data_IF_098689949159
#
_entry.id   IF_098689949159
#
_cell.length_a   1.000
_cell.length_b   1.000
_cell.length_c   1.000
_cell.angle_alpha   90.00
_cell.angle_beta   90.00
_cell.angle_gamma   90.00
#
_symmetry.space_group_name_H-M   'P 1'
#
loop_
_entity.id
_entity.type
_entity.pdbx_description
1 polymer ?
#
# COMPACT_ATOMS: atom_id res chain seq x y z
N UNK A 1 -36.17 10.46 17.25
CA UNK A 1 -34.85 11.08 17.75
C UNK A 1 -33.23 10.36 17.82
N UNK A 2 -33.52 8.77 18.64
CA UNK A 2 -32.70 7.50 18.59
C UNK A 2 -31.96 7.87 17.02
N UNK A 3 -32.69 7.26 16.01
CA UNK A 3 -32.10 7.08 14.39
C UNK A 3 -30.92 7.91 14.47
N UNK A 4 -31.02 9.00 14.47
CA UNK A 4 -30.03 10.17 14.16
C UNK A 4 -28.80 10.11 14.81
N UNK A 5 -28.84 10.00 15.85
CA UNK A 5 -27.54 9.38 16.82
C UNK A 5 -26.93 8.29 16.27
N UNK A 6 -27.49 6.99 16.22
CA UNK A 6 -27.20 5.63 15.33
C UNK A 6 -26.69 5.86 14.33
N UNK A 7 -27.35 6.96 13.22
CA UNK A 7 -26.25 7.31 11.59
C UNK A 7 -25.33 7.89 12.00
N UNK A 8 -25.47 8.82 12.85
CA UNK A 8 -24.14 9.95 13.10
C UNK A 8 -22.90 9.05 13.58
N UNK A 9 -23.07 8.07 14.45
CA UNK A 9 -22.07 7.03 15.20
C UNK A 9 -21.75 6.26 13.83
N UNK A 10 -22.50 5.58 13.09
CA UNK A 10 -21.60 4.69 12.48
C UNK A 10 -21.04 5.95 11.54
N UNK A 11 -21.00 6.91 11.14
CA UNK A 11 -20.64 7.59 10.11
C UNK A 11 -19.15 8.10 10.47
N UNK A 12 -19.19 8.57 11.56
CA UNK A 12 -17.92 9.01 12.37
C UNK A 12 -17.19 7.50 12.29
N UNK A 13 -17.48 6.23 13.04
CA UNK A 13 -16.94 5.29 12.74
C UNK A 13 -16.15 4.43 11.21
N UNK A 14 -16.75 4.96 10.11
CA UNK A 14 -17.08 4.92 8.79
C UNK A 14 -15.39 5.84 8.91
N UNK A 15 -15.75 7.29 9.21
CA UNK A 15 -14.52 8.18 8.70
C UNK A 15 -13.38 8.16 9.50
N UNK A 16 -13.19 7.38 10.64
CA UNK A 16 -12.19 7.04 11.72
C UNK A 16 -11.32 5.78 10.82
N UNK A 17 -12.18 4.66 10.40
CA UNK A 17 -11.44 3.94 9.63
C UNK A 17 -10.75 4.57 8.27
N UNK A 18 -11.83 5.23 8.07
CA UNK A 18 -11.30 5.82 6.13
C UNK A 18 -9.58 6.64 6.93
N UNK A 19 -9.54 7.75 7.63
CA UNK A 19 -8.42 7.97 8.07
C UNK A 19 -7.36 6.62 8.96
N UNK A 20 -7.58 5.93 9.90
CA UNK A 20 -7.06 4.98 9.94
C UNK A 20 -6.00 4.28 8.54
N UNK A 21 -6.86 3.78 7.62
CA UNK A 21 -6.56 3.21 6.52
C UNK A 21 -5.77 4.71 5.93
N UNK A 22 -6.16 5.83 5.58
CA UNK A 22 -5.52 6.69 4.68
C UNK A 22 -3.88 6.79 5.38
N UNK A 23 -3.81 6.99 6.93
CA UNK A 23 -2.16 6.87 7.68
C UNK A 23 -1.54 5.17 7.61
N UNK A 24 -2.19 4.42 7.11
CA UNK A 24 -1.47 2.76 6.70
C UNK A 24 -0.46 3.22 5.40
N UNK A 25 -1.83 3.76 4.51
CA UNK A 25 -1.40 3.93 2.99
C UNK A 25 -0.10 4.78 2.68
N UNK A 26 -0.13 6.23 3.84
CA UNK A 26 0.79 6.64 3.99
C UNK A 26 2.37 6.25 4.15
N UNK A 27 2.43 5.81 5.74
CA UNK A 27 3.68 4.62 5.98
C UNK A 27 3.81 3.83 4.99
N UNK A 28 3.42 3.27 3.98
CA UNK A 28 3.54 2.46 2.94
C UNK A 28 4.35 2.98 1.80
N UNK A 29 4.29 4.38 1.70
CA UNK A 29 4.53 5.44 0.80
C UNK A 29 5.40 5.43 0.98
N UNK A 30 5.80 6.12 2.21
CA UNK A 30 7.21 6.29 3.13
C UNK A 30 8.63 5.23 2.85
N UNK A 31 7.47 3.92 2.92
CA UNK A 31 8.61 2.22 2.71
C UNK A 31 9.01 2.65 1.24
N UNK A 32 8.08 2.52 0.56
CA UNK A 32 8.25 2.75 -0.91
C UNK A 32 9.71 3.67 -1.55
N UNK A 33 9.16 4.94 -1.14
CA UNK A 33 10.49 6.23 -0.78
C UNK A 33 12.01 5.51 -0.67
N UNK A 34 11.73 4.81 0.41
CA UNK A 34 12.73 4.50 0.71
C UNK A 34 13.60 3.11 0.46
N UNK A 35 13.03 1.96 -0.06
CA UNK A 35 13.20 1.09 -0.70
C UNK A 35 13.87 1.34 -2.03
N UNK A 36 13.05 2.33 -2.82
CA UNK A 36 13.29 3.21 -4.40
C UNK A 36 15.07 3.54 -3.94
N UNK A 37 15.00 4.49 -2.85
CA UNK A 37 16.08 5.08 -2.47
C UNK A 37 17.71 4.44 -2.71
N UNK A 38 17.22 3.22 -1.97
CA UNK A 38 18.27 1.94 -1.53
C UNK A 38 18.72 1.29 -2.75
N UNK A 39 17.78 1.37 -3.63
CA UNK A 39 17.64 0.61 -4.82
C UNK A 39 18.47 1.53 -5.79
N UNK A 40 18.30 2.86 -6.00
CA UNK A 40 18.83 3.91 -7.01
C UNK A 40 20.25 3.54 -6.36
N UNK A 41 20.90 3.76 -4.69
CA UNK A 41 21.98 3.60 -4.02
C UNK A 41 22.87 2.72 -4.44
N UNK A 42 22.42 2.10 -4.62
CA UNK A 42 23.26 0.48 -5.07
C UNK A 42 23.46 0.43 -6.78
N UNK A 43 22.25 0.75 -7.42
CA UNK A 43 22.45 1.03 -8.94
C UNK A 43 22.99 2.05 -9.16
N UNK A 44 23.65 2.73 -8.33
CA UNK A 44 24.64 4.16 -8.96
C UNK A 44 25.57 3.80 -9.35
N UNK A 45 26.23 3.07 -9.92
CA UNK A 45 27.68 2.16 -10.56
C UNK A 45 27.23 2.07 -12.12
N UNK A 46 25.96 1.06 -11.69
CA UNK A 46 25.34 0.82 -13.26
C UNK A 46 24.70 1.74 -14.09
N UNK A 47 24.50 3.01 -12.91
CA UNK A 47 23.65 4.39 -13.85
C UNK A 47 24.52 5.17 -14.88
N UNK A 48 25.72 5.04 -13.75
CA UNK A 48 27.09 5.62 -14.50
C UNK A 48 27.85 5.13 -15.23
N UNK A 49 27.69 3.80 -15.78
CA UNK A 49 27.97 3.58 -16.90
C UNK A 49 26.89 3.48 -18.13
N UNK A 50 25.74 3.38 -18.02
CA UNK A 50 24.98 3.73 -18.74
C UNK A 50 25.04 5.00 -19.25
N UNK A 51 25.01 6.02 -18.51
CA UNK A 51 25.21 7.28 -18.62
C UNK A 51 26.54 7.85 -19.78
N UNK A 52 27.87 7.05 -19.65
CA UNK A 52 29.07 7.10 -20.07
C UNK A 52 28.88 6.94 -21.18
N UNK A 53 27.83 5.59 -21.60
CA UNK A 53 27.62 5.11 -22.82
C UNK A 53 26.75 5.44 -23.85
N UNK A 54 26.10 6.89 -22.86
CA UNK A 54 25.03 8.14 -23.61
C UNK A 54 23.64 7.84 -23.08
N UNK A 55 23.33 7.09 -22.16
CA UNK A 55 22.25 6.94 -22.30
C UNK A 55 21.42 8.31 -21.39
N UNK A 56 20.48 8.86 -21.72
CA UNK A 56 20.16 10.10 -21.27
C UNK A 56 19.21 10.36 -20.13
N UNK A 57 19.42 11.10 -19.20
CA UNK A 57 18.90 11.32 -17.84
C UNK A 57 17.40 11.11 -17.42
N UNK A 58 17.23 11.09 -18.57
CA UNK A 58 15.28 10.95 -18.58
C UNK A 58 15.12 9.84 -18.69
N UNK A 59 15.50 8.42 -19.60
CA UNK A 59 15.80 7.45 -20.05
C UNK A 59 15.71 6.39 -18.40
N UNK A 60 16.87 7.35 -17.89
CA UNK A 60 17.20 6.18 -16.65
C UNK A 60 15.93 6.91 -15.23
N UNK A 61 15.70 7.61 -15.52
CA UNK A 61 14.14 8.24 -14.62
C UNK A 61 13.04 7.58 -15.11
N UNK A 62 12.86 7.01 -16.14
CA UNK A 62 11.35 6.64 -16.73
C UNK A 62 11.71 4.76 -16.10
N UNK A 63 12.69 4.58 -16.38
CA UNK A 63 12.84 2.97 -15.74
C UNK A 63 12.61 2.98 -14.32
N UNK A 64 12.96 4.30 -13.08
CA UNK A 64 13.07 3.56 -12.08
C UNK A 64 10.89 4.34 -11.68
N UNK A 65 11.06 5.17 -12.38
CA UNK A 65 9.47 5.42 -11.89
C UNK A 65 8.43 4.27 -12.79
N UNK A 66 8.95 3.62 -13.69
CA UNK A 66 8.33 2.28 -14.42
C UNK A 66 8.26 0.81 -13.46
N UNK A 67 9.63 0.79 -12.66
CA UNK A 67 9.57 -0.42 -11.54
C UNK A 67 8.97 0.32 -10.74
N UNK A 68 8.76 1.83 -9.96
CA UNK A 68 7.86 1.68 -8.86
C UNK A 68 6.79 1.70 -8.84
N UNK A 69 6.20 2.48 -10.38
CA UNK A 69 4.54 2.06 -10.89
C UNK A 69 4.39 -0.01 -10.61
N UNK A 70 5.15 -0.22 -11.23
CA UNK A 70 4.87 -1.90 -11.42
C UNK A 70 4.72 -2.65 -9.91
N UNK A 71 5.75 -2.19 -9.09
CA UNK A 71 5.49 -2.72 -7.99
C UNK A 71 4.57 -2.40 -7.11
N UNK A 72 4.20 -1.05 -7.17
CA UNK A 72 2.98 -0.45 -6.94
C UNK A 72 1.43 -1.33 -7.28
N UNK A 73 1.27 -1.38 -8.87
CA UNK A 73 0.10 -2.05 -9.22
C UNK A 73 0.43 -3.92 -8.62
N UNK A 74 1.67 -4.52 -8.68
CA UNK A 74 1.44 -5.81 -8.20
C UNK A 74 1.20 -5.77 -7.03
N UNK A 75 1.55 -4.91 -5.79
CA UNK A 75 1.01 -5.08 -4.33
C UNK A 75 -0.12 -4.36 -4.39
N UNK A 76 -0.71 -3.23 -5.37
CA UNK A 76 -2.43 -3.40 -4.66
C UNK A 76 -3.33 -4.70 -5.71
N UNK A 77 -2.67 -5.01 -6.40
CA UNK A 77 -3.47 -6.14 -7.11
C UNK A 77 -3.36 -7.67 -5.55
N UNK A 78 -2.28 -7.34 -5.32
CA UNK A 78 -2.17 -8.27 -4.06
C UNK A 78 -2.72 -8.38 -3.00
N UNK A 79 -2.55 -6.86 -2.47
CA UNK A 79 -3.47 -6.76 -1.48
C UNK A 79 -5.03 -6.84 -1.59
N UNK A 80 -5.75 -5.97 -2.79
CA UNK A 80 -7.26 -6.16 -3.38
C UNK A 80 -7.42 -7.98 -2.76
N UNK A 81 -6.63 -8.72 -3.51
CA UNK A 81 -7.11 -10.31 -3.78
C UNK A 81 -7.20 -10.59 -2.41
N UNK A 82 -6.35 -10.24 -1.77
CA UNK A 82 -6.17 -11.37 -0.35
C UNK A 82 -6.94 -10.55 0.86
N UNK A 83 -7.27 -9.05 0.74
CA UNK A 83 -8.31 -8.48 1.39
C UNK A 83 -9.94 -9.27 1.08
N UNK A 84 -9.87 -9.65 -0.47
CA UNK A 84 -11.03 -9.88 -0.69
C UNK A 84 -11.59 -11.39 -0.38
N UNK A 85 -10.34 -12.41 -0.26
CA UNK A 85 -10.38 -13.23 0.37
C UNK A 85 -10.71 -13.78 1.81
N UNK A 86 -10.10 -12.67 2.35
CA UNK A 86 -10.08 -12.89 3.93
C UNK A 86 -11.46 -12.15 4.55
N UNK A 87 -12.04 -11.07 3.67
CA UNK A 87 -13.16 -10.84 3.94
C UNK A 87 -14.46 -11.62 3.47
N UNK A 88 -14.37 -12.70 3.05
CA UNK A 88 -15.46 -13.68 2.00
C UNK A 88 -15.22 -14.56 3.27
N UNK A 89 -14.23 -15.07 3.61
CA UNK A 89 -13.72 -16.13 5.03
C UNK A 89 -13.43 -15.73 6.08
N UNK A 90 -13.80 -14.33 6.59
CA UNK A 90 -14.27 -13.86 8.03
C UNK A 90 -14.45 -14.75 8.95
N UNK A 91 -16.12 -15.60 8.90
CA UNK A 91 -16.64 -16.50 9.84
C UNK A 91 -15.72 -17.52 9.85
N UNK A 92 -15.22 -18.38 8.73
CA UNK A 92 -13.99 -19.59 8.91
C UNK A 92 -13.16 -19.12 9.44
N UNK A 93 -12.22 -17.84 9.61
CA UNK A 93 -11.36 -17.61 9.92
C UNK A 93 -11.53 -17.07 11.34
N UNK A 94 -12.76 -16.70 12.16
CA UNK A 94 -12.81 -16.04 13.39
C UNK A 94 -13.35 -17.62 14.22
N UNK A 95 -14.00 -18.44 13.33
CA UNK A 95 -14.42 -20.02 14.18
C UNK A 95 -13.07 -20.87 13.93
N UNK A 96 -12.26 -20.34 13.61
CA UNK A 96 -11.24 -21.42 13.53
C UNK A 96 -9.97 -20.47 14.41
N UNK A 97 -9.89 -19.19 14.36
CA UNK A 97 -9.62 -18.44 16.05
C UNK A 97 -10.12 -18.96 17.42
N UNK A 98 -10.84 -19.14 17.39
CA UNK A 98 -12.14 -19.53 18.89
C UNK A 98 -11.96 -20.92 19.08
N UNK A 99 -11.68 -21.84 17.92
CA UNK A 99 -11.47 -23.22 18.38
C UNK A 99 -9.73 -23.08 18.80
N UNK A 100 -9.11 -22.53 18.75
CA UNK A 100 -7.66 -22.51 19.17
C UNK A 100 -7.85 -21.99 20.59
N UNK A 101 -8.55 -21.08 20.55
CA UNK A 101 -8.60 -20.17 22.04
C UNK A 101 -9.48 -21.06 23.25
N UNK A 102 -9.80 -21.88 22.27
CA UNK A 102 -11.20 -22.38 23.57
C UNK A 102 -11.91 -21.74 24.21
N UNK A 103 -12.35 -20.53 23.77
CA UNK A 103 -13.29 -19.51 23.80
C UNK A 103 -13.73 -19.24 22.51
N UNK A 104 -15.24 -18.82 23.33
CA UNK A 104 -16.21 -17.75 21.93
C UNK A 104 -15.63 -16.72 22.22
N UNK A 105 -15.02 -15.64 21.26
CA UNK A 105 -14.74 -14.45 21.24
C UNK A 105 -15.84 -13.30 20.75
N UNK A 106 -17.11 -14.10 20.05
CA UNK A 106 -17.96 -13.39 19.99
C UNK A 106 -19.57 -14.33 21.06
N UNK A 107 -19.73 -13.47 22.38
CA UNK A 107 -20.60 -13.92 23.00
C UNK A 107 -21.82 -14.02 21.86
N UNK A 108 -22.17 -15.15 21.36
CA UNK A 108 -23.80 -15.09 21.03
C UNK A 108 -24.68 -14.86 21.34
N UNK A 109 -24.82 -14.20 23.18
CA UNK A 109 -25.97 -13.68 24.04
C UNK A 109 -25.66 -12.82 24.34
N UNK A 110 -24.92 -12.05 24.28
CA UNK A 110 -24.52 -10.37 23.95
C UNK A 110 -24.99 -9.90 22.39
N UNK A 111 -24.60 -10.50 21.35
CA UNK A 111 -25.00 -9.53 20.02
C UNK A 111 -25.51 -10.50 18.97
N UNK A 112 -27.08 -10.92 19.66
CA UNK A 112 -27.74 -11.52 18.69
C UNK A 112 -27.83 -11.65 17.35
N UNK A 113 -26.31 -11.78 17.07
CA UNK A 113 -25.71 -12.10 15.76
C UNK A 113 -24.86 -13.26 15.27
N UNK A 114 -25.20 -14.25 15.04
CA UNK A 114 -24.66 -15.55 14.90
C UNK A 114 -23.28 -15.29 14.01
N UNK A 115 -23.13 -14.35 12.82
CA UNK A 115 -22.29 -14.23 11.76
C UNK A 115 -21.89 -13.01 11.60
N UNK A 116 -20.56 -12.53 11.47
CA UNK A 116 -19.93 -11.69 11.09
C UNK A 116 -20.29 -10.89 9.65
N UNK A 117 -21.10 -9.79 9.86
CA UNK A 117 -21.49 -9.28 8.18
C UNK A 117 -20.67 -8.46 8.03
N UNK A 118 -19.65 -9.11 7.17
CA UNK A 118 -18.65 -8.39 6.27
C UNK A 118 -19.46 -8.31 4.89
N UNK A 119 -19.56 -6.53 4.79
CA UNK A 119 -19.73 -5.97 3.82
C UNK A 119 -18.87 -5.64 2.78
N UNK A 120 -18.67 -6.39 1.75
CA UNK A 120 -17.82 -5.22 0.71
C UNK A 120 -18.61 -4.31 -0.13
N UNK A 121 -18.19 -3.48 -0.21
CA UNK A 121 -18.61 -2.12 -0.94
C UNK A 121 -17.40 -2.16 -1.88
N UNK A 122 -17.94 -2.28 -3.43
CA UNK A 122 -16.74 -2.12 -4.57
C UNK A 122 -16.65 -0.71 -4.93
N UNK A 123 -17.05 0.27 -3.92
CA UNK A 123 -16.62 1.91 -4.21
C UNK A 123 -15.42 1.95 -3.48
N UNK A 124 -15.60 1.57 -1.92
CA UNK A 124 -14.49 1.63 -1.01
C UNK A 124 -13.49 0.85 -1.47
N UNK A 125 -13.49 -0.73 -2.24
CA UNK A 125 -12.34 -0.70 -3.11
C UNK A 125 -11.68 -0.36 -3.98
N UNK A 126 -12.41 0.57 -4.90
CA UNK A 126 -12.69 1.19 -6.13
C UNK A 126 -11.49 2.46 -5.66
N UNK A 127 -12.06 3.26 -4.27
CA UNK A 127 -11.26 4.67 -4.17
C UNK A 127 -9.77 3.94 -3.55
N UNK A 128 -10.06 3.11 -2.23
CA UNK A 128 -8.56 2.63 -1.89
C UNK A 128 -7.43 2.04 -2.70
N UNK A 129 -7.79 1.61 -4.29
CA UNK A 129 -6.84 1.39 -5.32
C UNK A 129 -6.72 2.72 -5.74
N UNK A 130 -7.62 3.10 -6.04
CA UNK A 130 -7.13 4.77 -6.63
C UNK A 130 -5.97 5.68 -5.94
N UNK A 131 -6.54 5.62 -4.90
CA UNK A 131 -5.72 6.32 -3.92
C UNK A 131 -4.24 5.83 -3.47
N UNK A 132 -4.13 4.49 -3.30
CA UNK A 132 -3.03 3.73 -2.94
C UNK A 132 -2.06 3.84 -4.54
N UNK A 133 -2.71 4.25 -5.57
CA UNK A 133 -1.84 4.00 -7.19
C UNK A 133 -1.02 5.17 -7.13
N UNK A 134 -2.11 6.26 -6.97
CA UNK A 134 -1.48 8.04 -6.95
C UNK A 134 -0.41 7.92 -5.70
N UNK A 135 -0.85 7.66 -4.62
CA UNK A 135 0.69 7.83 -3.12
C UNK A 135 1.65 6.72 -4.25
N UNK A 136 1.42 5.41 -4.77
CA UNK A 136 2.59 5.05 -5.19
C UNK A 136 3.39 5.38 -6.94
N UNK A 137 2.57 6.32 -7.33
CA UNK A 137 3.23 7.15 -7.96
C UNK A 137 3.81 8.41 -7.64
N UNK A 138 3.73 9.17 -6.86
CA UNK A 138 4.05 10.15 -6.25
C UNK A 138 5.36 9.60 -5.40
N UNK A 139 4.61 8.63 -5.12
CA UNK A 139 5.95 8.34 -4.05
C UNK A 139 7.53 8.01 -5.09
N UNK A 140 7.55 7.46 -5.78
CA UNK A 140 8.58 7.13 -7.11
C UNK A 140 8.94 8.05 -8.32
N UNK A 141 8.45 9.34 -8.04
CA UNK A 141 9.25 10.19 -8.41
C UNK A 141 10.44 10.91 -8.25
N UNK A 142 10.19 11.64 -6.59
CA UNK A 142 11.50 11.93 -6.02
C UNK A 142 12.59 11.40 -5.84
N UNK A 143 12.95 9.85 -6.02
CA UNK A 143 14.01 8.77 -6.12
C UNK A 143 14.02 9.02 -7.57
N UNK A 144 13.35 8.65 -8.18
CA UNK A 144 13.38 8.80 -9.79
C UNK A 144 14.59 9.65 -10.15
N UNK A 145 14.00 10.90 -10.16
CA UNK A 145 14.65 12.03 -10.42
C UNK A 145 16.07 11.96 -9.56
N UNK A 146 15.98 11.79 -8.70
CA UNK A 146 17.78 11.53 -8.11
C UNK A 146 18.72 10.65 -8.37
N UNK A 147 18.16 9.79 -8.97
CA UNK A 147 18.77 8.84 -10.19
C UNK A 147 19.35 9.42 -11.21
N UNK A 148 18.04 10.09 -11.78
CA UNK A 148 18.81 10.69 -13.03
C UNK A 148 19.89 11.68 -12.86
N UNK A 149 20.24 11.69 -12.15
CA UNK A 149 21.09 13.32 -10.78
C UNK A 149 22.48 12.90 -11.06
N UNK A 150 22.28 11.58 -10.95
CA UNK A 150 24.11 10.77 -10.17
C UNK A 150 24.62 11.42 -11.13
N UNK A 151 26.02 11.98 -10.92
CA UNK A 151 27.42 12.21 -11.78
C UNK A 151 28.34 10.97 -11.91
N UNK A 152 28.51 10.81 -13.32
CA UNK A 152 29.68 9.22 -13.43
C UNK A 152 31.00 9.72 -13.14
N UNK A 153 31.27 11.13 -12.69
CA UNK A 153 32.77 11.38 -12.23
C UNK A 153 33.00 11.00 -11.03
N UNK A 154 31.68 10.94 -10.02
CA UNK A 154 32.15 10.91 -8.89
C UNK A 154 32.00 9.61 -8.13
N UNK A 155 31.64 8.51 -9.06
CA UNK A 155 31.61 6.98 -8.89
C UNK A 155 32.63 6.85 -9.24
N UNK A 156 33.45 7.20 -10.10
CA UNK A 156 34.76 6.27 -10.99
C UNK A 156 35.66 6.60 -10.08
N UNK A 157 36.11 8.38 -8.84
CA UNK A 157 37.02 8.13 -8.10
C UNK A 157 36.65 7.60 -6.88
N UNK A 158 36.10 6.86 -6.65
CA UNK A 158 35.86 6.30 -5.33
C UNK A 158 36.39 4.69 -5.32
N UNK A 159 37.47 4.29 -5.66
CA UNK A 159 37.96 2.99 -5.43
C UNK A 159 39.67 3.33 -5.47
#
# INVERSE_FOLDING_TARGET
MMNKNFFNALKMEKTMLMLLMLLIVLVATFNIISSLFMVVSEKKSDIAILKTIGMRPNDIMYIFIFQGVFLGFVGIVLGLTLGIIISLNLDHIVKFIESILGHSILDSDIYLISDVPAKIQILDLIYVSLISFLFSLFATIYPSINASKTMPAEQLKGN
#
